data_IF_388151565795
#
_entry.id   IF_388151565795
#
_cell.length_a   1.000
_cell.length_b   1.000
_cell.length_c   1.000
_cell.angle_alpha   90.00
_cell.angle_beta   90.00
_cell.angle_gamma   90.00
#
_symmetry.space_group_name_H-M   'P 1'
#
loop_
_entity.id
_entity.type
_entity.pdbx_description
1 polymer ?
#
# COMPACT_ATOMS: atom_id res chain seq x y z
N UNK A 1 -33.87 22.29 24.44
CA UNK A 1 -33.87 22.02 23.35
C UNK A 1 -32.42 21.92 22.73
N UNK A 2 -31.46 21.10 22.47
CA UNK A 2 -30.03 21.67 22.35
C UNK A 2 -30.11 21.02 20.38
N UNK A 3 -29.66 21.76 19.39
CA UNK A 3 -29.45 21.06 18.07
C UNK A 3 -28.96 19.72 18.27
N UNK A 4 -29.63 18.68 17.26
CA UNK A 4 -29.36 17.49 16.96
C UNK A 4 -27.59 17.33 16.10
N UNK A 5 -26.83 16.86 16.44
CA UNK A 5 -25.12 16.71 15.38
C UNK A 5 -26.52 15.70 13.84
N UNK A 6 -25.87 16.49 13.00
CA UNK A 6 -26.23 16.27 11.99
C UNK A 6 -25.11 15.10 11.34
N UNK A 7 -25.21 13.65 11.41
CA UNK A 7 -24.25 12.53 10.88
C UNK A 7 -24.08 13.06 8.98
N UNK A 8 -23.03 13.49 9.12
CA UNK A 8 -22.34 13.44 8.09
C UNK A 8 -22.01 12.25 7.35
N UNK A 9 -22.82 11.46 6.39
CA UNK A 9 -22.91 10.53 5.75
C UNK A 9 -21.92 10.49 4.28
N UNK A 10 -20.51 10.12 4.61
CA UNK A 10 -19.77 10.55 3.69
C UNK A 10 -20.04 9.75 2.35
N UNK A 11 -20.06 10.19 1.07
CA UNK A 11 -20.31 9.78 0.10
C UNK A 11 -19.14 8.41 -0.17
N UNK A 12 -19.29 7.36 -0.88
CA UNK A 12 -18.48 6.52 -0.84
C UNK A 12 -17.69 6.98 -2.56
N UNK A 13 -15.91 6.77 -2.33
CA UNK A 13 -15.74 7.49 -3.71
C UNK A 13 -15.94 6.39 -4.46
N UNK A 14 -15.91 6.59 -5.95
CA UNK A 14 -16.07 5.75 -6.82
C UNK A 14 -14.92 5.07 -6.77
N UNK A 15 -15.17 3.69 -7.09
CA UNK A 15 -14.18 2.57 -7.19
C UNK A 15 -13.73 2.55 -8.00
N UNK A 16 -12.91 1.92 -8.97
CA UNK A 16 -12.25 1.53 -10.14
C UNK A 16 -12.81 0.35 -10.72
N UNK A 17 -13.01 0.73 -11.69
CA UNK A 17 -14.16 0.33 -13.45
C UNK A 17 -14.11 -1.81 -12.87
N UNK A 18 -15.02 -2.16 -13.19
CA UNK A 18 -14.77 -3.64 -13.17
C UNK A 18 -13.94 -4.06 -14.21
N UNK A 19 -13.14 -4.89 -14.27
CA UNK A 19 -12.23 -5.08 -16.11
C UNK A 19 -13.11 -6.19 -16.49
N UNK A 20 -13.06 -6.20 -17.98
CA UNK A 20 -14.06 -6.79 -19.13
C UNK A 20 -13.10 -8.10 -18.86
N UNK A 21 -14.63 -8.72 -19.51
CA UNK A 21 -14.49 -10.39 -19.36
C UNK A 21 -13.82 -11.20 -20.12
N UNK A 22 -12.69 -11.87 -19.28
CA UNK A 22 -11.85 -12.62 -19.96
C UNK A 22 -12.19 -13.23 -21.58
N UNK A 23 -11.52 -12.71 -22.34
CA UNK A 23 -11.72 -13.44 -23.86
C UNK A 23 -10.70 -14.82 -24.04
N UNK A 24 -11.07 -15.71 -25.25
CA UNK A 24 -10.00 -16.93 -24.77
C UNK A 24 -8.78 -16.22 -26.14
N UNK A 25 -7.75 -16.92 -25.75
CA UNK A 25 -6.70 -16.50 -26.37
C UNK A 25 -6.13 -16.94 -27.29
N UNK A 26 -5.51 -16.91 -28.58
CA UNK A 26 -5.02 -17.56 -29.43
C UNK A 26 -3.87 -18.12 -29.43
N UNK A 27 -4.01 -19.32 -29.54
CA UNK A 27 -2.76 -20.69 -29.39
C UNK A 27 -1.36 -20.04 -29.87
N UNK A 28 -0.53 -20.57 -29.35
CA UNK A 28 1.27 -19.89 -29.46
C UNK A 28 1.76 -21.19 -30.17
N UNK A 29 2.65 -20.25 -31.09
CA UNK A 29 3.23 -21.33 -32.19
C UNK A 29 4.85 -21.98 -31.36
N UNK A 30 5.04 -23.26 -31.24
CA UNK A 30 6.06 -24.10 -30.93
C UNK A 30 7.40 -23.43 -31.41
N UNK A 31 8.51 -22.44 -30.93
CA UNK A 31 9.63 -22.83 -30.85
C UNK A 31 10.41 -23.78 -30.99
N UNK A 32 12.12 -24.51 -31.27
CA UNK A 32 12.43 -25.16 -30.98
C UNK A 32 14.03 -25.05 -29.77
N UNK A 33 13.77 -26.38 -29.18
CA UNK A 33 14.53 -25.97 -28.01
C UNK A 33 16.14 -25.90 -28.22
N UNK A 34 16.82 -24.74 -27.76
CA UNK A 34 18.35 -24.62 -27.73
C UNK A 34 18.69 -25.45 -26.12
N UNK A 35 19.66 -25.91 -25.87
CA UNK A 35 19.78 -25.95 -24.50
C UNK A 35 20.39 -24.95 -23.62
N UNK A 36 19.77 -25.00 -22.67
CA UNK A 36 20.50 -23.38 -22.00
C UNK A 36 21.64 -24.18 -20.85
N UNK A 37 22.64 -22.87 -21.34
CA UNK A 37 24.09 -22.94 -20.55
C UNK A 37 23.70 -22.45 -19.54
N UNK A 38 23.84 -23.51 -18.18
CA UNK A 38 23.78 -23.53 -16.86
C UNK A 38 24.78 -22.48 -16.23
N UNK A 39 24.23 -21.30 -15.73
CA UNK A 39 24.32 -20.15 -14.87
C UNK A 39 24.20 -21.08 -13.33
N UNK A 40 25.44 -20.98 -12.81
CA UNK A 40 24.35 -21.46 -11.21
C UNK A 40 23.53 -20.31 -10.93
N UNK A 41 22.55 -21.09 -10.39
CA UNK A 41 21.32 -20.28 -9.49
C UNK A 41 22.14 -19.76 -8.72
N UNK A 42 21.78 -17.82 -8.00
CA UNK A 42 22.37 -17.29 -7.44
C UNK A 42 21.58 -18.03 -5.70
N UNK A 43 22.16 -18.70 -4.92
CA UNK A 43 21.90 -19.14 -3.79
C UNK A 43 20.76 -18.07 -3.26
N UNK A 44 19.23 -18.42 -3.33
CA UNK A 44 18.37 -17.79 -2.71
C UNK A 44 18.89 -17.64 -0.96
N UNK A 45 19.11 -16.74 -0.20
CA UNK A 45 19.00 -16.29 0.78
C UNK A 45 18.01 -17.17 1.68
N UNK A 46 18.12 -17.63 2.69
CA UNK A 46 16.47 -18.36 3.58
C UNK A 46 16.03 -17.09 3.30
N UNK A 47 14.16 -17.67 3.63
CA UNK A 47 13.41 -16.62 3.94
C UNK A 47 13.88 -16.30 5.69
N UNK A 48 13.97 -14.24 5.70
CA UNK A 48 13.67 -14.27 6.87
C UNK A 48 12.91 -14.43 7.89
N UNK A 49 13.28 -14.57 9.39
CA UNK A 49 12.11 -14.94 10.32
C UNK A 49 11.20 -13.60 10.89
N UNK A 50 10.18 -13.66 10.55
CA UNK A 50 9.24 -12.32 10.61
C UNK A 50 8.38 -12.74 11.81
N UNK A 51 8.11 -12.07 12.73
CA UNK A 51 7.57 -12.16 14.03
C UNK A 51 7.00 -10.51 14.57
N UNK A 52 5.85 -10.67 15.17
CA UNK A 52 4.51 -9.43 15.76
C UNK A 52 4.96 -10.11 17.23
N UNK A 53 5.79 -8.98 17.76
CA UNK A 53 6.41 -8.66 19.38
C UNK A 53 5.16 -8.06 19.85
N UNK A 54 4.02 -7.77 20.68
CA UNK A 54 3.35 -6.56 21.19
C UNK A 54 3.04 -6.17 19.76
N UNK A 55 3.55 -4.78 19.58
CA UNK A 55 3.31 -4.07 18.43
C UNK A 55 4.07 -3.63 17.68
N UNK A 56 5.39 -4.69 17.90
CA UNK A 56 6.29 -4.43 16.48
C UNK A 56 6.25 -5.42 15.78
N UNK A 57 6.84 -5.38 14.65
CA UNK A 57 7.31 -6.11 13.49
C UNK A 57 8.75 -6.10 13.53
N UNK A 58 9.27 -7.20 13.90
CA UNK A 58 10.52 -7.98 13.74
C UNK A 58 10.80 -8.98 12.24
N UNK A 59 12.36 -8.42 12.23
CA UNK A 59 12.65 -9.26 10.90
C UNK A 59 14.09 -9.68 12.04
N UNK A 60 14.49 -11.15 11.94
CA UNK A 60 15.48 -12.05 12.50
C UNK A 60 15.79 -11.31 14.11
N UNK A 61 14.69 -11.01 14.68
CA UNK A 61 14.58 -10.41 15.93
C UNK A 61 14.97 -9.06 15.88
N UNK A 62 15.47 -8.21 15.15
CA UNK A 62 15.50 -7.18 14.98
C UNK A 62 14.22 -5.97 14.38
N UNK A 63 13.68 -4.93 15.47
CA UNK A 63 12.30 -4.45 14.94
C UNK A 63 12.81 -3.66 14.08
N UNK A 64 11.77 -3.63 13.27
CA UNK A 64 12.01 -2.68 11.83
C UNK A 64 11.02 -1.55 11.94
N UNK A 65 11.15 -0.75 11.58
CA UNK A 65 10.47 0.54 11.28
C UNK A 65 10.28 0.50 9.72
N UNK A 66 8.60 0.31 9.62
CA UNK A 66 8.64 0.71 7.85
C UNK A 66 8.68 2.11 7.45
N UNK A 67 9.39 2.18 6.47
CA UNK A 67 9.51 3.15 5.84
C UNK A 67 9.35 2.97 3.95
N UNK A 68 7.88 3.02 3.62
CA UNK A 68 7.57 2.58 2.75
C UNK A 68 7.08 3.18 1.52
N UNK A 69 6.45 2.79 0.45
CA UNK A 69 5.88 3.66 -0.21
C UNK A 69 4.91 2.42 -1.15
N UNK A 70 3.67 3.15 -1.81
CA UNK A 70 2.66 2.38 -2.62
C UNK A 70 3.54 2.08 -4.03
N UNK A 71 3.29 1.01 -4.57
CA UNK A 71 4.02 1.00 -5.59
C UNK A 71 2.89 0.00 -6.47
N UNK A 72 2.72 0.46 -7.92
CA UNK A 72 1.49 -0.13 -8.49
C UNK A 72 2.07 0.70 -10.04
N UNK A 73 3.30 0.67 -10.94
CA UNK A 73 3.83 1.07 -11.89
C UNK A 73 2.65 1.09 -13.24
N UNK A 74 1.49 1.44 -13.31
CA UNK A 74 1.33 1.43 -14.22
C UNK A 74 1.93 2.71 -16.00
N UNK A 75 2.02 2.24 -16.95
CA UNK A 75 2.63 3.02 -18.29
C UNK A 75 2.01 3.73 -18.87
N UNK A 76 2.28 4.78 -19.12
CA UNK A 76 1.51 6.14 -20.35
C UNK A 76 0.31 5.44 -21.04
N UNK A 77 -1.05 5.59 -21.07
CA UNK A 77 -1.63 4.87 -21.90
C UNK A 77 -2.54 3.88 -21.78
N UNK A 78 -2.06 3.15 -20.28
CA UNK A 78 -2.37 1.76 -19.52
C UNK A 78 -3.58 2.03 -18.86
N UNK A 79 -3.96 1.33 -17.90
CA UNK A 79 -5.17 1.17 -16.96
C UNK A 79 -4.77 0.03 -15.93
N UNK A 80 -4.74 0.36 -14.99
CA UNK A 80 -4.58 -0.50 -13.72
C UNK A 80 -6.66 -1.13 -13.93
N UNK A 81 -6.90 -2.74 -13.31
CA UNK A 81 -5.06 -3.72 -13.06
C UNK A 81 -4.47 -4.19 -14.67
N UNK A 82 -5.38 -4.25 -15.61
CA UNK A 82 -4.78 -4.63 -16.96
C UNK A 82 -3.25 -4.51 -17.54
N UNK A 83 -3.30 -3.14 -16.50
CA UNK A 83 -1.86 -2.52 -17.77
C UNK A 83 -1.02 -2.49 -16.76
N UNK A 84 -1.04 -3.11 -15.30
CA UNK A 84 0.17 -3.13 -14.60
C UNK A 84 1.70 -4.09 -14.94
N UNK A 85 2.44 -3.32 -14.84
CA UNK A 85 4.13 -3.61 -15.28
C UNK A 85 4.97 -3.48 -13.67
N UNK A 86 5.40 -4.36 -13.26
CA UNK A 86 6.14 -4.21 -12.46
C UNK A 86 7.47 -4.70 -13.03
N UNK A 87 7.79 -5.61 -13.96
CA UNK A 87 9.02 -6.26 -14.36
C UNK A 87 9.47 -5.42 -15.48
N UNK A 88 8.65 -4.17 -16.30
CA UNK A 88 9.37 -3.19 -16.71
C UNK A 88 10.06 -1.93 -16.10
N UNK A 89 9.31 -2.14 -14.87
CA UNK A 89 9.88 -0.84 -13.99
C UNK A 89 10.62 -1.07 -13.05
N UNK A 90 10.38 -2.16 -12.48
CA UNK A 90 11.32 -2.78 -10.76
C UNK A 90 12.96 -2.42 -10.39
N UNK A 91 13.75 -2.58 -12.17
CA UNK A 91 15.17 -2.25 -11.75
C UNK A 91 15.22 -0.91 -12.13
N UNK A 92 15.17 0.91 -12.24
CA UNK A 92 14.81 1.64 -12.17
C UNK A 92 13.80 1.93 -11.26
N UNK A 93 12.96 1.70 -10.46
CA UNK A 93 11.94 1.67 -9.39
C UNK A 93 12.80 1.65 -8.12
N UNK A 94 13.23 0.34 -8.10
CA UNK A 94 14.39 -0.40 -6.85
C UNK A 94 15.29 0.21 -6.27
N UNK A 95 16.05 0.77 -7.73
CA UNK A 95 17.48 1.77 -7.61
C UNK A 95 17.36 2.87 -6.83
N UNK A 96 15.93 3.90 -7.62
CA UNK A 96 15.53 5.30 -6.41
C UNK A 96 15.27 5.01 -5.46
N UNK A 97 14.33 3.69 -5.14
CA UNK A 97 13.88 3.58 -3.98
C UNK A 97 14.86 2.97 -2.46
N UNK A 98 15.96 2.47 -3.35
CA UNK A 98 17.21 1.95 -2.07
C UNK A 98 17.74 3.96 -2.10
N UNK A 99 18.20 4.28 -2.73
CA UNK A 99 18.65 5.70 -2.22
C UNK A 99 17.60 6.98 -1.52
N UNK A 100 16.67 6.37 -1.86
CA UNK A 100 15.60 7.17 -0.98
C UNK A 100 15.28 6.71 0.23
N UNK A 101 15.59 5.21 0.70
CA UNK A 101 15.71 4.89 1.90
C UNK A 101 14.51 4.11 2.25
N UNK A 102 14.19 3.91 1.38
CA UNK A 102 12.74 2.80 1.23
C UNK A 102 13.27 1.59 1.27
N UNK A 103 12.77 0.79 2.62
CA UNK A 103 12.60 -0.95 2.90
C UNK A 103 11.65 -1.66 2.55
N UNK A 104 10.28 -0.75 2.58
CA UNK A 104 9.14 -2.10 1.87
C UNK A 104 8.35 -1.09 1.08
N UNK A 105 7.74 -1.87 -0.24
CA UNK A 105 6.72 -1.69 -0.85
C UNK A 105 5.39 -1.99 -0.62
N UNK A 106 4.42 -1.59 -0.22
CA UNK A 106 2.93 -1.94 -0.93
C UNK A 106 2.36 -2.14 -1.91
N UNK A 107 1.86 -3.19 -2.66
CA UNK A 107 0.96 -3.22 -3.87
C UNK A 107 -0.09 -3.60 -3.77
N UNK A 108 -1.21 -3.40 -5.11
CA UNK A 108 -2.22 -3.42 -4.98
C UNK A 108 -2.90 -4.55 -5.75
N UNK A 109 -2.03 -5.04 -6.31
CA UNK A 109 -2.18 -6.79 -7.12
C UNK A 109 -1.13 -7.53 -6.18
N UNK A 110 -1.53 -8.80 -6.73
CA UNK A 110 -0.94 -9.74 -6.33
C UNK A 110 0.27 -9.54 -6.93
N UNK A 111 1.49 -9.49 -6.55
CA UNK A 111 3.04 -9.82 -7.19
C UNK A 111 3.50 -10.96 -6.57
N UNK A 112 3.58 -11.75 -7.61
CA UNK A 112 3.81 -13.58 -8.04
C UNK A 112 5.17 -13.53 -9.30
N UNK A 113 5.76 -12.44 -9.51
CA UNK A 113 6.68 -12.46 -10.18
C UNK A 113 7.94 -12.55 -9.22
N UNK A 114 8.78 -14.09 -9.69
CA UNK A 114 9.81 -14.20 -8.65
C UNK A 114 10.83 -13.27 -8.89
N UNK A 115 11.02 -12.52 -10.70
CA UNK A 115 12.20 -11.88 -11.20
C UNK A 115 11.97 -10.28 -10.50
N UNK A 116 10.82 -9.90 -10.77
CA UNK A 116 10.67 -8.56 -9.70
C UNK A 116 10.71 -8.96 -7.91
N UNK A 117 10.46 -9.46 -7.79
CA UNK A 117 10.75 -10.03 -5.86
C UNK A 117 12.26 -10.40 -5.48
N UNK A 118 12.81 -11.01 -6.73
CA UNK A 118 14.64 -10.98 -6.26
C UNK A 118 15.82 -9.24 -6.75
N UNK A 119 14.46 -8.77 -7.26
CA UNK A 119 15.23 -7.63 -7.53
C UNK A 119 14.98 -6.22 -6.66
N UNK A 120 13.55 -6.80 -6.12
CA UNK A 120 13.92 -5.99 -4.65
C UNK A 120 14.11 -6.49 -3.18
N UNK A 121 14.79 -7.47 -3.20
CA UNK A 121 15.50 -8.86 -2.43
C UNK A 121 16.29 -8.28 -2.36
N UNK A 122 17.14 -7.56 -3.73
CA UNK A 122 18.59 -7.26 -3.78
C UNK A 122 18.72 -5.77 -3.97
N UNK A 123 18.20 -4.86 -3.29
CA UNK A 123 17.42 -3.63 -2.82
C UNK A 123 17.58 -3.50 -1.96
N UNK A 124 17.39 -4.29 -1.24
CA UNK A 124 17.08 -4.73 0.27
C UNK A 124 15.44 -3.98 0.63
N UNK A 125 14.69 -4.40 -0.05
CA UNK A 125 13.08 -3.79 -0.41
C UNK A 125 12.53 -4.98 0.27
N UNK A 126 11.32 -5.34 1.00
CA UNK A 126 10.57 -6.08 1.53
C UNK A 126 8.80 -5.75 0.49
N UNK A 127 8.35 -6.76 0.91
CA UNK A 127 7.03 -6.40 -0.49
C UNK A 127 5.32 -7.02 0.92
N UNK A 128 4.74 -5.92 1.52
CA UNK A 128 3.37 -6.28 1.71
C UNK A 128 2.78 -6.57 0.33
N UNK A 129 2.42 -7.71 0.10
CA UNK A 129 1.78 -8.23 -0.86
C UNK A 129 0.43 -8.80 -0.79
N UNK A 130 -0.42 -7.48 -1.67
CA UNK A 130 -2.18 -7.81 -2.10
C UNK A 130 -2.45 -9.10 -2.53
N UNK A 131 -2.67 -10.44 -1.74
CA UNK A 131 -2.95 -11.36 -2.16
C UNK A 131 -4.98 -11.23 -2.65
N UNK A 132 -5.47 -11.06 -1.72
CA UNK A 132 -6.81 -10.76 -1.96
C UNK A 132 -7.23 -9.29 -1.87
N UNK A 133 -7.07 -7.77 -3.06
CA UNK A 133 -7.23 -6.49 -2.97
C UNK A 133 -9.26 -6.42 -2.92
N UNK A 134 -9.55 -7.89 -4.01
CA UNK A 134 -10.84 -7.01 -4.15
C UNK A 134 -11.23 -8.53 -4.57
N UNK A 135 -12.81 -8.74 -3.81
CA UNK A 135 -14.27 -9.44 -3.57
C UNK A 135 -14.65 -10.14 -5.41
N UNK A 136 -13.95 -10.06 -5.92
CA UNK A 136 -14.36 -10.33 -7.62
C UNK A 136 -14.23 -11.95 -7.96
N UNK A 137 -12.99 -12.37 -6.96
CA UNK A 137 -12.86 -13.68 -6.81
C UNK A 137 -13.00 -14.86 -5.67
N UNK A 138 -13.47 -16.00 -5.66
CA UNK A 138 -13.36 -16.66 -4.28
C UNK A 138 -12.23 -16.26 -3.91
N UNK A 139 -12.61 -16.37 -2.05
CA UNK A 139 -11.51 -15.84 -1.06
C UNK A 139 -10.37 -17.33 -1.28
N UNK A 140 -10.82 -18.52 -1.58
CA UNK A 140 -9.79 -19.38 -1.64
C UNK A 140 -8.65 -19.68 -2.81
N UNK A 141 -8.83 -18.47 -3.85
CA UNK A 141 -8.03 -17.86 -4.59
C UNK A 141 -5.91 -17.56 -3.51
N UNK A 142 -6.66 -17.29 -2.60
CA UNK A 142 -5.18 -16.43 -2.07
C UNK A 142 -4.35 -17.82 -1.75
N UNK A 143 -4.65 -19.15 -1.63
CA UNK A 143 -3.81 -20.37 -1.12
C UNK A 143 -2.50 -20.43 -2.56
N UNK A 144 -3.34 -20.60 -3.67
CA UNK A 144 -2.07 -20.30 -4.85
C UNK A 144 -1.57 -19.13 -4.93
N UNK A 145 -1.77 -18.23 -4.76
CA UNK A 145 -1.15 -17.14 -4.87
C UNK A 145 -0.10 -16.97 -3.42
N UNK A 146 -0.39 -17.01 -2.17
CA UNK A 146 0.77 -17.54 -1.11
C UNK A 146 1.63 -18.44 -1.52
N UNK A 147 1.83 -19.56 -1.91
CA UNK A 147 1.70 -20.70 -2.07
C UNK A 147 3.08 -19.87 -3.43
N UNK A 148 2.62 -19.66 -4.25
CA UNK A 148 3.43 -19.34 -5.22
C UNK A 148 4.77 -18.69 -4.83
N UNK A 149 5.00 -17.63 -3.50
CA UNK A 149 5.81 -16.73 -3.63
C UNK A 149 6.14 -16.51 -1.79
N UNK A 150 5.37 -17.21 -1.19
CA UNK A 150 5.41 -17.82 0.56
C UNK A 150 7.18 -17.65 0.92
N UNK A 151 8.09 -18.29 -0.02
CA UNK A 151 9.41 -19.08 0.23
C UNK A 151 10.46 -17.59 0.02
N UNK A 152 9.45 -16.84 -0.59
CA UNK A 152 10.85 -15.72 -1.13
C UNK A 152 10.78 -14.59 -0.23
N UNK A 153 12.20 -14.03 -0.06
CA UNK A 153 12.66 -13.13 1.19
C UNK A 153 12.59 -12.17 1.19
N UNK A 154 11.84 -11.48 0.04
CA UNK A 154 11.07 -10.45 -0.17
C UNK A 154 9.77 -10.50 0.32
N UNK A 155 8.86 -11.25 0.68
CA UNK A 155 7.69 -11.27 1.31
C UNK A 155 7.83 -10.99 3.02
N UNK A 156 7.20 -9.74 3.17
CA UNK A 156 7.15 -9.64 5.07
C UNK A 156 5.78 -9.74 5.17
N UNK A 157 4.82 -9.09 4.65
CA UNK A 157 3.45 -9.95 4.84
C UNK A 157 2.46 -9.65 3.88
N UNK A 158 1.25 -10.73 4.17
CA UNK A 158 0.25 -10.61 3.36
C UNK A 158 -0.73 -9.31 3.42
N UNK A 159 -1.45 -8.64 2.39
CA UNK A 159 -2.75 -7.83 2.72
C UNK A 159 -3.69 -8.33 2.00
N UNK A 160 -5.06 -8.43 2.26
CA UNK A 160 -6.35 -8.33 2.05
C UNK A 160 -7.21 -7.19 2.52
N UNK A 161 -7.81 -6.90 1.35
CA UNK A 161 -9.28 -5.75 0.94
C UNK A 161 -8.32 -4.58 0.88
N UNK A 162 -8.76 -3.38 0.33
CA UNK A 162 -8.10 -2.39 0.31
C UNK A 162 -9.68 -1.73 0.77
N UNK A 163 -9.48 -0.40 1.48
CA UNK A 163 -10.66 0.56 2.25
C UNK A 163 -11.67 -0.12 2.04
N UNK A 164 -12.01 -1.32 1.73
CA UNK A 164 -13.46 -2.31 1.90
C UNK A 164 -14.78 -2.03 2.71
N UNK A 165 -14.39 -0.98 3.70
CA UNK A 165 -15.56 -0.22 4.60
C UNK A 165 -16.13 1.01 3.63
N UNK A 166 -15.45 1.35 2.53
CA UNK A 166 -15.89 2.21 1.95
C UNK A 166 -16.76 1.54 0.46
N UNK A 167 -15.82 0.52 -0.30
CA UNK A 167 -16.26 0.28 -1.04
C UNK A 167 -17.12 -1.06 -1.54
N UNK A 168 -17.00 -2.08 -0.45
CA UNK A 168 -17.32 -3.33 -0.23
C UNK A 168 -16.58 -4.31 -0.86
N UNK A 169 -15.19 -4.22 -1.30
CA UNK A 169 -14.15 -5.03 -1.66
C UNK A 169 -14.83 -4.59 -3.70
N UNK A 170 -15.24 -3.87 -3.76
CA UNK A 170 -15.19 -3.12 -5.11
C UNK A 170 -16.63 -4.04 -5.47
N UNK A 171 -17.51 -4.70 -5.26
CA UNK A 171 -18.54 -5.71 -5.84
C UNK A 171 -19.64 -5.48 -5.20
N UNK A 172 -19.71 -4.45 -4.65
CA UNK A 172 -20.89 -4.09 -3.25
C UNK A 172 -21.26 -4.65 -2.37
N UNK A 173 -20.25 -5.63 -1.95
CA UNK A 173 -20.72 -6.22 -0.57
C UNK A 173 -21.29 -5.19 0.83
N UNK A 174 -21.98 -6.06 1.72
CA UNK A 174 -22.21 -5.18 2.70
C UNK A 174 -21.04 -5.18 3.94
N UNK A 175 -20.48 -4.64 4.35
CA UNK A 175 -19.93 -4.33 5.75
C UNK A 175 -19.92 -6.09 6.48
N UNK A 176 -20.86 -6.73 6.62
CA UNK A 176 -20.56 -7.99 7.36
C UNK A 176 -20.24 -8.79 6.58
N UNK A 177 -20.81 -8.55 4.96
CA UNK A 177 -20.19 -9.67 4.06
C UNK A 177 -19.18 -9.73 3.67
N UNK A 178 -18.20 -8.52 3.92
CA UNK A 178 -16.78 -8.08 3.61
C UNK A 178 -15.98 -8.43 4.85
N UNK A 179 -16.48 -8.35 6.09
CA UNK A 179 -15.79 -8.78 7.35
C UNK A 179 -15.81 -10.28 7.10
N UNK A 180 -16.68 -11.30 6.58
CA UNK A 180 -16.83 -12.54 6.37
C UNK A 180 -15.99 -12.78 5.45
N UNK A 181 -15.47 -12.56 4.16
CA UNK A 181 -14.86 -12.89 3.19
C UNK A 181 -13.13 -12.56 3.39
N UNK A 182 -13.00 -11.40 3.96
CA UNK A 182 -11.31 -11.18 4.55
C UNK A 182 -11.44 -12.47 5.79
N UNK A 183 -12.46 -12.44 6.39
CA UNK A 183 -11.70 -13.81 7.07
C UNK A 183 -11.38 -14.88 7.07
N UNK A 184 -12.57 -15.20 5.88
CA UNK A 184 -12.15 -16.26 5.37
C UNK A 184 -10.75 -16.59 4.23
N UNK A 185 -10.44 -15.48 3.66
CA UNK A 185 -9.31 -15.03 2.90
C UNK A 185 -7.71 -15.50 3.74
N UNK A 186 -7.71 -14.48 4.95
CA UNK A 186 -6.85 -14.48 6.38
C UNK A 186 -6.71 -15.87 6.77
N UNK A 187 -7.57 -16.62 6.72
CA UNK A 187 -7.64 -17.99 7.55
C UNK A 187 -7.38 -18.91 6.83
N UNK A 188 -7.30 -18.78 5.40
CA UNK A 188 -6.94 -19.45 4.35
C UNK A 188 -5.67 -19.01 3.87
N UNK A 189 -5.28 -18.26 4.24
CA UNK A 189 -3.71 -17.44 4.23
C UNK A 189 -2.73 -18.71 5.47
N UNK A 190 -3.23 -18.37 6.84
CA UNK A 190 -2.44 -18.61 7.56
C UNK A 190 -2.52 -20.21 8.04
N UNK A 191 -3.67 -21.11 7.12
CA UNK A 191 -3.47 -22.38 6.77
C UNK A 191 -2.02 -22.80 6.10
N UNK A 192 -2.06 -21.54 5.31
CA UNK A 192 -0.91 -21.97 3.77
C UNK A 192 0.26 -21.63 4.62
N UNK A 193 0.38 -20.74 5.29
CA UNK A 193 1.57 -19.66 5.52
C UNK A 193 1.75 -19.68 6.87
N UNK A 194 2.02 -19.89 7.85
CA UNK A 194 2.44 -19.62 9.39
C UNK A 194 3.40 -18.48 9.64
N UNK A 195 4.28 -18.30 8.82
CA UNK A 195 5.48 -17.46 9.05
C UNK A 195 5.26 -16.08 9.23
N UNK A 196 4.33 -15.66 8.02
CA UNK A 196 4.23 -14.43 7.47
C UNK A 196 2.71 -14.03 8.17
N UNK A 197 2.67 -12.65 9.01
CA UNK A 197 1.50 -11.97 9.13
C UNK A 197 0.65 -11.35 8.24
N UNK A 198 -0.55 -11.76 7.99
CA UNK A 198 -1.69 -11.22 7.33
C UNK A 198 -2.37 -9.80 7.82
N UNK A 199 -2.48 -8.84 7.31
CA UNK A 199 -2.98 -7.29 7.38
C UNK A 199 -4.22 -6.95 6.77
N UNK A 200 -5.07 -5.96 7.23
CA UNK A 200 -6.11 -5.47 6.16
C UNK A 200 -6.04 -4.37 5.94
N UNK A 201 -6.35 -3.77 4.97
CA UNK A 201 -6.18 -2.28 4.87
C UNK A 201 -7.82 -1.80 4.75
N UNK A 202 -7.86 -0.33 6.04
CA UNK A 202 -8.87 -0.04 6.47
C UNK A 202 -8.65 1.54 6.02
N UNK A 203 -9.93 2.13 5.59
CA UNK A 203 -10.32 3.51 5.27
C UNK A 203 -10.65 4.08 6.99
N UNK A 204 -9.82 5.19 7.44
CA UNK A 204 -10.10 5.86 8.83
C UNK A 204 -9.79 4.48 10.27
N UNK A 205 -10.43 4.95 11.13
CA UNK A 205 -10.47 4.24 12.25
C UNK A 205 -11.16 2.55 12.64
N UNK A 206 -11.45 1.56 12.55
CA UNK A 206 -12.02 0.94 12.61
C UNK A 206 -13.19 0.86 14.18
N UNK A 207 -13.90 0.71 14.01
CA UNK A 207 -14.84 0.31 15.22
C UNK A 207 -14.29 -0.88 16.39
N UNK A 208 -14.48 -0.98 17.95
CA UNK A 208 -14.33 -2.25 18.07
C UNK A 208 -14.95 -3.20 17.70
N UNK A 209 -16.13 -3.29 17.35
CA UNK A 209 -17.22 -4.58 16.65
C UNK A 209 -16.27 -5.02 15.53
N UNK A 210 -16.26 -4.23 14.39
CA UNK A 210 -15.28 -4.71 13.16
C UNK A 210 -13.57 -5.14 14.16
N UNK A 211 -12.94 -4.68 14.72
CA UNK A 211 -11.67 -5.18 15.53
C UNK A 211 -12.34 -6.61 15.90
N UNK A 212 -13.40 -7.33 16.76
CA UNK A 212 -13.48 -7.97 17.26
C UNK A 212 -13.68 -9.18 16.25
N UNK A 213 -14.43 -8.86 15.40
CA UNK A 213 -15.22 -9.27 14.14
C UNK A 213 -13.86 -10.03 13.36
N UNK A 214 -12.50 -9.48 13.36
CA UNK A 214 -11.79 -9.90 12.79
C UNK A 214 -10.57 -10.77 12.85
N UNK A 215 -10.56 -11.99 13.80
CA UNK A 215 -9.81 -12.35 14.53
C UNK A 215 -8.24 -13.18 13.82
N UNK A 216 -8.46 -13.30 12.53
CA UNK A 216 -7.48 -13.73 11.38
C UNK A 216 -6.33 -12.65 11.45
N UNK A 217 -6.64 -10.98 11.46
CA UNK A 217 -6.02 -10.19 11.32
C UNK A 217 -4.66 -9.97 12.07
N UNK A 218 -3.30 -10.21 12.20
CA UNK A 218 -2.50 -9.43 12.55
C UNK A 218 -1.68 -7.79 12.67
N UNK A 219 -2.22 -7.42 11.70
CA UNK A 219 -1.97 -5.69 11.31
C UNK A 219 -2.34 -5.47 10.54
N UNK A 220 -3.27 -4.16 11.36
CA UNK A 220 -3.77 -3.51 10.26
C UNK A 220 -3.76 -1.94 9.56
N UNK A 221 -3.52 -2.19 8.13
CA UNK A 221 -3.12 -0.86 7.49
C UNK A 221 -4.08 -0.16 7.47
N UNK A 222 -3.60 1.46 7.94
CA UNK A 222 -5.17 2.77 8.00
C UNK A 222 -4.77 3.50 7.11
N UNK A 223 -5.36 3.72 5.95
CA UNK A 223 -5.34 4.62 4.95
C UNK A 223 -5.84 6.06 5.57
N UNK A 224 -5.44 7.21 5.59
CA UNK A 224 -5.60 8.53 6.65
C UNK A 224 -5.17 10.06 6.00
N UNK A 225 -5.49 10.12 5.57
CA UNK A 225 -5.88 11.59 4.64
C UNK A 225 -6.42 12.39 5.47
N UNK A 226 -5.66 13.50 6.58
CA UNK A 226 -6.11 14.31 7.32
C UNK A 226 -5.68 15.78 7.03
N UNK A 227 -4.81 16.14 6.14
CA UNK A 227 -4.30 17.23 5.80
C UNK A 227 -3.23 17.42 6.02
N UNK A 228 -2.14 17.99 7.13
CA UNK A 228 -0.70 17.90 7.70
C UNK A 228 -0.71 17.05 8.56
N UNK A 229 -1.54 16.53 9.95
CA UNK A 229 -1.14 15.78 10.92
C UNK A 229 -2.37 14.75 11.13
N UNK A 230 -2.01 13.67 11.52
CA UNK A 230 -3.26 12.55 11.78
C UNK A 230 -4.17 12.79 13.00
N UNK A 231 -3.65 14.05 13.98
CA UNK A 231 -4.37 14.39 15.07
C UNK A 231 -4.30 13.26 15.65
N UNK A 232 -5.83 12.74 16.39
CA UNK A 232 -6.13 11.73 17.40
C UNK A 232 -5.58 10.31 16.64
N UNK A 233 -5.28 10.02 15.52
CA UNK A 233 -5.09 8.59 15.06
C UNK A 233 -4.52 7.70 15.53
N UNK A 234 -3.19 8.05 16.22
CA UNK A 234 -2.66 7.25 16.62
C UNK A 234 -3.17 6.77 18.31
N UNK A 235 -3.34 7.69 18.96
CA UNK A 235 -4.15 7.41 20.41
C UNK A 235 -5.54 7.12 20.19
N UNK A 236 -6.45 7.37 19.40
CA UNK A 236 -7.63 6.61 18.78
C UNK A 236 -7.68 4.96 18.70
N UNK A 237 -6.24 4.65 17.85
CA UNK A 237 -5.38 3.36 18.22
C UNK A 237 -5.31 2.65 18.61
N UNK A 238 -4.51 3.36 19.84
CA UNK A 238 -3.96 3.15 21.26
C UNK A 238 -5.27 2.37 21.67
N UNK A 239 -6.47 3.30 22.20
CA UNK A 239 -7.74 3.00 23.01
C UNK A 239 -8.39 2.21 22.38
N UNK A 240 -8.07 1.60 20.97
CA UNK A 240 -9.29 0.56 20.59
C UNK A 240 -8.34 -0.80 20.89
N UNK A 241 -7.58 -1.04 20.43
CA UNK A 241 -6.54 -2.45 19.81
C UNK A 241 -4.70 -2.51 20.50
N UNK A 242 -4.83 -3.60 20.74
CA UNK A 242 -3.37 -3.83 21.27
C UNK A 242 -2.45 -4.37 20.31
N UNK A 243 -3.64 -4.61 19.02
CA UNK A 243 -2.67 -5.09 18.00
C UNK A 243 -1.60 -3.91 16.86
N UNK A 244 -0.40 -4.14 16.41
CA UNK A 244 -0.20 -3.34 15.88
C UNK A 244 -0.46 -2.27 14.51
N UNK A 245 -0.51 -1.42 14.04
CA UNK A 245 -0.96 -0.90 12.97
C UNK A 245 0.20 0.19 11.73
N UNK A 246 -0.41 0.08 11.00
CA UNK A 246 0.72 1.33 10.28
C UNK A 246 -0.10 2.09 9.20
N UNK A 247 0.59 2.79 8.56
CA UNK A 247 -0.46 4.00 8.13
C UNK A 247 -0.30 3.45 6.62
N UNK A 248 -1.08 2.84 6.18
CA UNK A 248 -1.17 1.61 4.45
C UNK A 248 -1.43 3.16 3.52
N UNK A 249 -1.85 4.39 4.18
CA UNK A 249 -1.77 5.41 2.81
C UNK A 249 -1.92 6.66 3.56
N UNK A 250 -1.09 7.29 2.87
CA UNK A 250 -1.08 8.69 3.48
C UNK A 250 -0.41 10.10 2.27
N UNK A 251 -0.08 10.68 2.63
CA UNK A 251 0.14 11.63 1.21
C UNK A 251 -0.76 13.46 0.89
N UNK A 252 -0.13 13.63 0.22
CA UNK A 252 -0.68 14.86 -0.65
C UNK A 252 -0.18 14.95 -2.00
N UNK A 253 -1.18 15.40 -2.89
CA UNK A 253 -0.74 15.24 -4.26
C UNK A 253 0.06 16.55 -4.58
N UNK A 254 0.96 17.14 -5.75
CA UNK A 254 1.32 17.76 -6.63
C UNK A 254 0.45 19.16 -6.93
N UNK A 255 -0.67 19.12 -6.96
CA UNK A 255 -1.41 19.93 -7.47
C UNK A 255 -2.67 20.62 -6.30
N UNK A 256 -2.84 21.84 -6.55
CA UNK A 256 -2.85 22.77 -5.45
C UNK A 256 -4.02 23.08 -6.04
N UNK A 257 -6.18 22.71 -5.72
CA UNK A 257 -6.60 23.87 -6.16
C UNK A 257 -7.40 24.45 -5.82
N UNK A 258 -6.67 25.13 -4.46
CA UNK A 258 -7.07 26.21 -4.20
C UNK A 258 -6.28 27.83 -5.10
N UNK A 259 -5.23 27.31 -5.47
CA UNK A 259 -4.15 28.07 -6.38
C UNK A 259 -3.94 27.20 -7.45
N UNK A 260 -4.83 27.23 -8.57
CA UNK A 260 -4.59 26.10 -9.94
C UNK A 260 -3.85 26.16 -10.58
N UNK A 261 -2.93 25.08 -9.97
CA UNK A 261 -1.11 24.28 -10.61
C UNK A 261 -0.69 23.19 -10.04
N UNK A 262 0.23 23.26 -10.35
CA UNK A 262 1.40 22.46 -9.75
C UNK A 262 2.52 22.88 -8.74
N UNK A 263 1.91 22.61 -7.30
CA UNK A 263 2.18 23.38 -6.19
C UNK A 263 3.40 21.79 -5.61
N UNK A 264 4.04 21.20 -5.99
CA UNK A 264 4.94 19.97 -5.69
C UNK A 264 5.64 21.03 -3.89
N UNK A 265 5.71 21.64 -3.51
CA UNK A 265 6.54 22.89 -2.28
C UNK A 265 5.41 22.04 -1.69
N UNK A 266 4.42 22.44 -1.46
CA UNK A 266 3.25 21.77 -0.49
C UNK A 266 3.38 20.24 -0.30
N UNK A 267 3.19 19.21 -1.17
CA UNK A 267 3.58 18.40 -1.21
C UNK A 267 4.46 17.65 -0.34
N UNK A 268 5.89 18.77 -0.66
CA UNK A 268 7.01 18.17 0.51
C UNK A 268 6.77 18.41 1.46
N UNK A 269 6.38 19.50 1.95
CA UNK A 269 6.37 19.68 3.43
C UNK A 269 5.03 18.79 4.11
N UNK A 270 4.01 18.31 3.33
CA UNK A 270 3.00 17.75 3.80
C UNK A 270 4.07 15.94 4.11
N UNK A 271 4.38 15.39 3.03
CA UNK A 271 4.79 14.34 2.84
C UNK A 271 6.30 14.12 4.18
N UNK A 272 7.06 15.06 4.50
CA UNK A 272 7.75 15.61 5.56
C UNK A 272 7.11 15.61 6.88
N UNK A 273 6.24 16.37 7.43
CA UNK A 273 5.50 16.51 8.21
C UNK A 273 4.95 15.25 8.84
N UNK A 274 3.81 14.41 7.84
CA UNK A 274 3.35 13.03 8.32
C UNK A 274 4.41 12.37 8.20
N UNK A 275 5.70 11.95 7.90
CA UNK A 275 6.73 11.03 7.75
C UNK A 275 6.84 11.06 9.15
N UNK A 276 7.13 12.34 9.81
CA UNK A 276 7.83 12.49 11.13
C UNK A 276 6.43 12.35 11.95
N UNK A 277 5.58 12.71 11.81
CA UNK A 277 4.26 11.98 13.19
C UNK A 277 4.44 10.61 13.16
N UNK A 278 4.27 9.99 11.90
CA UNK A 278 4.48 8.51 12.35
C UNK A 278 5.36 7.40 12.72
N UNK A 279 6.93 8.20 12.75
CA UNK A 279 7.68 7.67 13.00
C UNK A 279 8.05 8.03 15.08
N UNK A 280 7.49 9.29 14.87
CA UNK A 280 7.33 9.94 16.60
C UNK A 280 6.17 8.46 17.20
N UNK A 281 5.16 8.19 16.71
CA UNK A 281 3.93 7.21 17.02
C UNK A 281 4.86 5.86 17.15
N UNK A 282 6.42 5.58 16.44
CA UNK A 282 6.43 4.23 16.50
C UNK A 282 7.24 3.26 17.22
N UNK A 283 6.06 2.18 17.34
CA UNK A 283 6.48 1.12 18.40
C UNK A 283 8.13 0.79 18.55
N UNK A 284 8.69 0.63 17.45
CA UNK A 284 10.09 0.34 17.14
C UNK A 284 10.91 1.18 17.98
N UNK A 285 10.60 2.48 17.94
CA UNK A 285 11.32 3.74 18.69
C UNK A 285 11.38 3.88 20.05
N UNK A 286 9.83 3.43 19.62
CA UNK A 286 9.14 3.50 21.47
C UNK A 286 8.27 2.56 22.17
N UNK A 287 9.01 1.50 22.78
CA UNK A 287 8.75 0.17 23.30
C UNK A 287 7.82 0.62 24.24
N UNK A 288 6.39 0.09 24.30
CA UNK A 288 5.38 0.48 25.37
C UNK A 288 4.88 1.78 25.20
N UNK A 289 5.25 2.74 23.87
CA UNK A 289 4.19 4.16 24.19
C UNK A 289 3.85 4.07 22.61
N UNK A 290 4.66 3.53 21.47
CA UNK A 290 4.42 3.83 20.07
C UNK A 290 3.15 2.94 19.96
N UNK A 291 2.40 2.90 18.73
CA UNK A 291 1.23 1.99 17.89
C UNK A 291 1.60 1.63 16.58
N UNK A 292 2.06 2.23 16.02
CA UNK A 292 2.75 2.25 14.23
C UNK A 292 3.45 1.53 14.28
N UNK A 293 4.37 -0.01 13.14
CA UNK A 293 5.01 -0.17 12.55
C UNK A 293 6.00 0.61 11.45
N UNK A 294 5.42 2.00 11.39
CA UNK A 294 5.45 3.05 10.04
C UNK A 294 5.10 3.50 9.14
N UNK A 295 5.11 3.64 8.10
CA UNK A 295 3.81 3.80 6.79
C UNK A 295 4.19 3.22 5.58
N UNK A 296 3.51 3.13 4.64
CA UNK A 296 3.64 3.36 3.30
C UNK A 296 2.79 4.45 2.73
N UNK A 297 3.85 5.15 2.15
CA UNK A 297 3.58 6.94 1.39
C UNK A 297 2.47 6.62 0.33
N UNK A 298 1.49 7.13 -0.04
CA UNK A 298 0.68 7.31 -0.98
C UNK A 298 1.35 8.72 -2.14
N UNK A 299 2.09 8.47 -3.21
CA UNK A 299 2.45 7.34 -3.70
C UNK A 299 3.78 7.71 -4.40
N UNK A 300 4.38 6.13 -5.11
CA UNK A 300 5.95 6.43 -5.68
C UNK A 300 5.49 7.56 -6.90
N UNK A 301 5.00 6.97 -7.79
CA UNK A 301 4.76 7.79 -8.84
C UNK A 301 3.65 8.40 -9.26
N UNK A 302 3.53 8.91 -10.18
CA UNK A 302 2.24 9.19 -10.82
C UNK A 302 1.25 8.29 -11.30
N UNK A 303 0.20 8.54 -11.57
CA UNK A 303 -0.94 7.63 -12.29
C UNK A 303 -2.10 8.24 -12.84
N UNK A 304 -1.40 8.44 -14.24
CA UNK A 304 -2.50 9.07 -15.48
C UNK A 304 -3.87 8.38 -16.11
N UNK A 305 -4.31 7.26 -15.21
CA UNK A 305 -4.91 6.10 -15.39
C UNK A 305 -5.98 6.41 -14.60
N UNK A 306 -5.90 7.28 -13.41
CA UNK A 306 -6.58 7.66 -12.14
C UNK A 306 -7.88 8.28 -12.63
N UNK A 307 -8.88 8.99 -11.90
CA UNK A 307 -10.30 9.50 -11.45
C UNK A 307 -10.98 9.72 -13.04
N UNK A 308 -10.59 8.57 -13.99
CA UNK A 308 -11.72 8.52 -15.04
C UNK A 308 -12.15 9.44 -15.76
N UNK A 309 -11.67 10.68 -16.06
CA UNK A 309 -11.70 11.82 -16.33
C UNK A 309 -10.59 12.03 -17.58
N UNK A 310 -10.86 12.29 -18.53
CA UNK A 310 -9.63 12.97 -19.47
C UNK A 310 -8.94 11.80 -20.31
N UNK A 311 -7.40 12.06 -20.76
CA UNK A 311 -6.67 10.91 -21.21
C UNK A 311 -5.57 10.25 -20.66
N UNK A 312 -5.68 8.84 -20.87
CA UNK A 312 -4.41 8.33 -20.43
C UNK A 312 -2.98 8.39 -20.40
N UNK A 313 -3.57 9.03 -21.57
CA UNK A 313 -2.08 9.51 -22.17
C UNK A 313 -1.35 10.99 -21.82
N UNK A 314 -2.33 12.02 -21.04
CA UNK A 314 -1.90 13.06 -20.17
C UNK A 314 -2.48 13.45 -18.86
N UNK A 315 -1.24 13.95 -18.25
CA UNK A 315 -2.04 14.20 -17.33
C UNK A 315 -2.88 15.25 -16.75
N UNK A 316 -4.12 14.97 -16.48
CA UNK A 316 -5.40 15.50 -16.29
C UNK A 316 -5.32 16.06 -14.73
N UNK A 317 -6.03 17.20 -14.61
CA UNK A 317 -6.59 17.77 -13.56
C UNK A 317 -7.60 17.73 -13.27
N UNK A 318 -8.27 17.11 -11.87
CA UNK A 318 -9.41 16.20 -11.40
C UNK A 318 -9.55 16.15 -10.07
N UNK A 319 -10.39 16.32 -9.11
CA UNK A 319 -10.56 15.95 -7.87
C UNK A 319 -11.63 15.91 -7.11
N UNK A 320 -11.31 15.01 -6.51
CA UNK A 320 -12.35 14.34 -5.04
C UNK A 320 -12.33 15.18 -4.55
N UNK A 321 -13.33 16.41 -3.84
CA UNK A 321 -13.48 16.86 -2.52
C UNK A 321 -14.36 16.09 -1.35
N UNK A 322 -14.25 15.56 -0.36
CA UNK A 322 -15.20 14.16 0.62
C UNK A 322 -15.25 15.56 1.58
N UNK A 323 -15.14 16.65 1.71
CA UNK A 323 -14.78 17.17 3.11
C UNK A 323 -14.28 16.87 3.75
N UNK A 324 -13.07 16.15 3.52
CA UNK A 324 -11.45 16.27 4.60
C UNK A 324 -10.47 15.63 3.02
N UNK A 325 -9.50 15.75 3.80
CA UNK A 325 -8.21 14.92 2.93
C UNK A 325 -6.66 15.56 2.99
N UNK A 326 -6.28 15.20 1.97
CA UNK A 326 -4.61 15.75 2.36
C UNK A 326 -4.51 17.28 1.95
N UNK A 327 -3.66 17.34 2.36
CA UNK A 327 -2.48 18.99 2.36
C UNK A 327 -2.55 19.19 1.24
N UNK A 328 -2.55 20.57 0.67
CA UNK A 328 -3.27 21.90 1.31
C UNK A 328 -4.96 21.90 0.86
N UNK A 329 -5.29 21.68 -0.22
CA UNK A 329 -6.47 22.21 -0.21
C UNK A 329 -7.80 21.20 0.04
N UNK A 330 -7.01 19.74 0.87
CA UNK A 330 -8.30 18.91 0.90
C UNK A 330 -8.96 18.36 -0.46
N UNK A 331 -8.13 18.18 -1.67
CA UNK A 331 -8.81 17.75 -2.91
C UNK A 331 -8.12 16.88 -3.26
N UNK A 332 -8.53 16.09 -4.13
CA UNK A 332 -7.93 14.21 -4.18
C UNK A 332 -7.41 14.54 -5.82
N UNK A 333 -6.41 15.18 -6.29
CA UNK A 333 -6.09 15.13 -7.62
C UNK A 333 -5.24 14.02 -8.26
N UNK A 334 -6.12 13.10 -8.38
CA UNK A 334 -5.96 11.41 -8.47
C UNK A 334 -5.06 10.84 -9.59
N UNK A 335 -4.16 12.20 -10.26
CA UNK A 335 -3.09 11.59 -11.06
C UNK A 335 -1.28 12.59 -10.54
N UNK A 336 -1.73 13.02 -9.54
CA UNK A 336 -0.32 14.21 -9.50
C UNK A 336 -0.03 13.99 -7.91
N UNK A 337 -0.22 12.43 -7.47
CA UNK A 337 0.30 12.18 -5.64
C UNK A 337 1.64 11.35 -5.98
N UNK A 338 2.70 10.80 -7.28
CA UNK A 338 3.81 10.65 -7.03
C UNK A 338 4.80 11.65 -6.37
N UNK A 339 5.88 10.66 -5.84
CA UNK A 339 7.28 11.68 -5.30
C UNK A 339 7.92 11.37 -6.71
N UNK A 340 8.15 11.01 -6.98
CA UNK A 340 8.67 10.69 -8.85
C UNK A 340 7.25 11.20 -9.80
N UNK A 341 7.31 12.01 -10.88
CA UNK A 341 6.37 11.91 -11.59
C UNK A 341 6.26 10.38 -12.75
N UNK A 342 5.47 10.17 -13.83
CA UNK A 342 5.17 9.52 -14.15
C UNK A 342 6.50 8.55 -14.98
N UNK A 343 7.24 9.59 -15.44
CA UNK A 343 8.97 9.26 -16.07
C UNK A 343 9.84 9.29 -15.53
N UNK A 344 9.77 9.08 -13.88
CA UNK A 344 10.51 9.01 -12.19
C UNK A 344 11.80 10.15 -12.14
N UNK A 345 11.32 11.29 -12.97
CA UNK A 345 11.67 12.38 -12.69
C UNK A 345 11.32 12.85 -10.57
N UNK A 346 12.24 13.36 -10.04
CA UNK A 346 12.10 13.42 -9.06
C UNK A 346 10.89 14.65 -8.55
N UNK A 347 10.71 14.86 -7.66
CA UNK A 347 10.04 16.18 -6.87
C UNK A 347 10.41 16.67 -5.76
N UNK A 348 10.03 17.45 -5.25
CA UNK A 348 10.62 18.07 -3.93
C UNK A 348 10.42 17.22 -2.94
N UNK A 349 9.24 16.37 -2.54
CA UNK A 349 8.88 15.55 -1.74
C UNK A 349 9.58 13.82 -1.79
N UNK A 350 10.58 13.97 -3.26
CA UNK A 350 11.82 12.65 -2.93
C UNK A 350 12.69 13.18 -1.65
N UNK A 351 13.20 14.55 -2.17
CA UNK A 351 14.43 14.98 -1.11
C UNK A 351 13.91 14.87 0.44
N UNK A 352 12.81 15.50 0.72
CA UNK A 352 12.20 15.36 1.67
C UNK A 352 11.70 14.24 2.47
N UNK A 353 11.60 13.12 1.90
CA UNK A 353 11.23 12.08 2.70
C UNK A 353 12.26 11.55 2.60
N UNK A 354 13.60 11.43 1.79
CA UNK A 354 14.94 10.73 1.77
C UNK A 354 15.87 11.38 3.07
N UNK A 355 15.32 12.81 3.63
CA UNK A 355 16.08 13.20 5.04
C UNK A 355 15.30 12.91 5.98
N UNK A 356 14.16 12.44 6.21
CA UNK A 356 13.19 12.40 7.13
C UNK A 356 13.47 10.61 7.30
N UNK A 357 13.89 9.62 6.13
CA UNK A 357 14.12 8.17 6.68
C UNK A 357 15.66 8.46 7.01
N UNK A 358 16.54 9.38 6.84
CA UNK A 358 18.18 9.21 7.11
C UNK A 358 17.82 9.47 8.59
N UNK A 359 17.27 10.89 9.06
CA UNK A 359 17.39 11.30 10.31
C UNK A 359 16.40 9.98 11.57
N UNK A 360 15.88 8.90 10.84
CA UNK A 360 15.34 7.69 11.14
C UNK A 360 16.11 6.40 11.66
N UNK A 361 17.56 6.84 10.75
CA UNK A 361 18.28 5.35 10.97
C UNK A 361 19.19 5.51 11.97
N UNK A 362 18.82 6.35 13.14
CA UNK A 362 19.37 6.59 14.48
C UNK A 362 21.09 6.57 14.37
N UNK A 363 22.11 7.09 15.13
CA UNK A 363 23.41 6.66 15.10
C UNK A 363 23.73 5.17 15.53
#
# INVERSE_FOLDING_TARGET
MGPGAAGTTLTPLPGPMQPPALGETPGTPELAAGEPATNPEPASAAPPHIQIVGRQLRVDGEPLLLRGVCWNPVPIGATHPAGLDYAGYVEHDAALMRELGVNVVRTYEPLLDTEVLDRLADAGIYVINSVYPWGGSPADVVVERVRAVRNHPAILMWAVGNEWNYNGLYVGLSHDDSVARLNEAAALIKAEDSEHPVATIYGELPDAATLAAMPSIDVWGINAYRGISFGDLFEGWGERSDAPMFVSEYGADAYNADLPGYDPESQAEAVAALTREIFEHASSRSPGGGVSLGGTLFEWADEWWKDQAGSLSEQDVGGIAPGGGPYPDQVFNEEWWGIVDIEREERPAFAALRDVYADSAGP
#
